data_IF_080497948127
#
_entry.id   IF_080497948127
#
_cell.length_a   1.000
_cell.length_b   1.000
_cell.length_c   1.000
_cell.angle_alpha   90.00
_cell.angle_beta   90.00
_cell.angle_gamma   90.00
#
_symmetry.space_group_name_H-M   'P 1'
#
loop_
_entity.id
_entity.type
_entity.pdbx_description
1 polymer ?
#
# COMPACT_ATOMS: atom_id res chain seq x y z
N UNK A 1 23.78 -2.11 2.78
CA UNK A 1 22.26 -2.43 2.39
C UNK A 1 21.94 -2.81 3.69
N UNK A 2 20.89 -2.26 4.29
CA UNK A 2 20.29 -2.55 5.97
C UNK A 2 19.75 -4.06 5.99
N UNK A 3 19.63 -4.76 7.31
CA UNK A 3 19.06 -6.17 7.22
C UNK A 3 17.74 -6.48 6.60
N UNK A 4 16.91 -4.85 6.99
CA UNK A 4 15.35 -4.46 6.95
C UNK A 4 15.33 -4.30 5.41
N UNK A 5 16.12 -4.06 4.51
CA UNK A 5 16.05 -4.14 3.48
C UNK A 5 16.60 -5.24 2.41
N UNK A 6 17.40 -5.89 2.68
CA UNK A 6 17.80 -7.30 2.37
C UNK A 6 16.54 -8.38 2.87
N UNK A 7 15.37 -8.36 3.91
CA UNK A 7 14.50 -9.06 3.80
C UNK A 7 13.37 -8.50 2.93
N UNK A 8 13.04 -7.25 3.02
CA UNK A 8 11.92 -6.98 2.14
C UNK A 8 12.07 -7.05 0.43
N UNK A 9 13.50 -7.01 0.02
CA UNK A 9 13.56 -7.45 -1.46
C UNK A 9 13.59 -9.36 -1.62
N UNK A 10 14.24 -9.75 -0.64
CA UNK A 10 13.84 -10.94 -0.40
C UNK A 10 12.59 -11.66 -0.81
N UNK A 11 11.69 -11.51 0.64
CA UNK A 11 10.45 -11.36 0.60
C UNK A 11 10.08 -10.98 -0.56
N UNK A 12 9.39 -9.77 -1.19
CA UNK A 12 9.33 -9.36 -2.24
C UNK A 12 9.34 -10.04 -3.59
N UNK A 13 10.47 -10.51 -3.62
CA UNK A 13 10.63 -11.46 -5.27
C UNK A 13 9.93 -12.53 -5.22
N UNK A 14 10.04 -13.10 -3.66
CA UNK A 14 9.45 -14.73 -4.03
C UNK A 14 8.53 -14.58 -3.59
N UNK A 15 7.72 -13.57 -3.30
CA UNK A 15 6.32 -13.16 -3.60
C UNK A 15 5.85 -13.03 -4.58
N UNK A 16 6.49 -12.00 -5.18
CA UNK A 16 5.90 -12.18 -6.47
C UNK A 16 5.62 -12.87 -7.44
N UNK A 17 7.18 -14.37 -7.28
CA UNK A 17 7.11 -15.03 -8.14
C UNK A 17 5.94 -16.30 -8.07
N UNK A 18 6.13 -16.36 -6.43
CA UNK A 18 4.70 -16.97 -6.18
C UNK A 18 3.45 -17.02 -6.85
N UNK A 19 3.35 -15.48 -6.35
CA UNK A 19 1.85 -14.98 -6.87
C UNK A 19 1.42 -14.06 -8.31
N UNK A 20 2.81 -14.95 -9.13
CA UNK A 20 2.56 -14.24 -10.56
C UNK A 20 1.00 -14.95 -11.08
N UNK A 21 1.10 -16.51 -11.00
CA UNK A 21 -0.09 -16.80 -12.03
C UNK A 21 -1.14 -16.19 -11.60
N UNK A 22 -1.73 -16.39 -10.30
CA UNK A 22 -2.20 -15.59 -9.59
C UNK A 22 -3.09 -13.96 -10.23
N UNK A 23 -1.83 -13.10 -10.19
CA UNK A 23 -1.50 -11.98 -10.82
C UNK A 23 -1.96 -11.92 -12.17
N UNK A 24 -1.57 -12.92 -13.34
CA UNK A 24 -1.86 -12.80 -14.01
C UNK A 24 -3.43 -13.08 -14.89
N UNK A 25 -3.99 -13.88 -13.56
CA UNK A 25 -5.33 -14.21 -14.05
C UNK A 25 -5.90 -13.14 -13.15
N UNK A 26 -5.80 -12.37 -12.57
CA UNK A 26 -6.49 -11.06 -12.11
C UNK A 26 -6.49 -9.64 -12.73
N UNK A 27 -4.94 -9.88 -13.27
CA UNK A 27 -5.28 -8.69 -14.80
C UNK A 27 -6.00 -9.15 -15.91
N UNK A 28 -6.21 -10.75 -16.59
CA UNK A 28 -7.22 -10.47 -17.36
C UNK A 28 -8.51 -10.36 -16.82
N UNK A 29 -9.00 -11.09 -15.39
CA UNK A 29 -10.02 -10.62 -14.97
C UNK A 29 -10.85 -9.17 -15.38
N UNK A 30 -9.53 -8.61 -14.84
CA UNK A 30 -9.92 -7.03 -14.37
C UNK A 30 -9.91 -6.33 -16.08
N UNK A 31 -9.67 -6.68 -16.91
CA UNK A 31 -9.72 -6.03 -18.62
C UNK A 31 -10.59 -6.51 -19.33
N UNK A 32 -11.31 -7.79 -18.65
CA UNK A 32 -12.49 -8.65 -19.28
C UNK A 32 -13.52 -7.67 -18.78
N UNK A 33 -13.63 -7.12 -17.29
CA UNK A 33 -14.89 -6.53 -16.68
C UNK A 33 -15.08 -4.96 -17.11
N UNK A 34 -13.56 -4.18 -17.04
CA UNK A 34 -13.89 -2.83 -17.66
C UNK A 34 -12.78 -2.42 -18.74
N UNK A 35 -13.10 -1.98 -19.61
CA UNK A 35 -12.16 -1.51 -20.54
C UNK A 35 -10.87 -0.47 -19.79
N UNK A 36 -9.71 -0.76 -20.67
CA UNK A 36 -8.63 -0.20 -20.29
C UNK A 36 -7.17 -0.97 -19.46
N UNK A 37 -6.26 -0.13 -19.20
CA UNK A 37 -5.21 -1.06 -18.67
C UNK A 37 -5.62 -2.20 -17.29
N UNK A 38 -5.06 -2.96 -17.05
CA UNK A 38 -5.26 -3.85 -16.09
C UNK A 38 -3.96 -3.53 -14.87
N UNK A 39 -3.14 -2.48 -14.72
CA UNK A 39 -2.73 -1.74 -13.64
C UNK A 39 -3.09 -0.27 -13.74
N UNK A 40 -3.27 0.24 -12.49
CA UNK A 40 -3.53 1.79 -12.14
C UNK A 40 -2.45 2.03 -11.14
N UNK A 41 -2.19 3.21 -11.98
CA UNK A 41 -0.85 4.36 -11.04
C UNK A 41 -1.30 4.96 -10.47
N UNK A 42 -0.97 5.18 -9.30
CA UNK A 42 -1.20 6.68 -8.42
C UNK A 42 -0.33 7.44 -7.55
N UNK A 43 -0.20 8.54 -7.84
CA UNK A 43 0.80 9.43 -7.25
C UNK A 43 0.69 9.14 -5.55
N UNK A 44 2.12 9.06 -5.16
CA UNK A 44 1.59 8.40 -3.58
C UNK A 44 2.83 9.44 -3.02
N UNK A 45 3.02 10.06 -1.73
CA UNK A 45 4.17 10.47 -1.21
C UNK A 45 4.92 9.68 -0.47
N UNK A 46 6.04 9.63 -1.09
CA UNK A 46 7.60 8.59 -0.37
C UNK A 46 8.51 9.01 0.25
N UNK A 47 9.05 8.35 0.71
CA UNK A 47 10.67 8.82 1.75
C UNK A 47 10.84 10.13 0.87
N UNK A 48 10.76 10.65 2.32
CA UNK A 48 11.52 12.31 1.88
C UNK A 48 10.45 13.15 1.59
N UNK A 49 9.36 13.00 1.27
CA UNK A 49 8.06 13.55 1.22
C UNK A 49 8.01 13.88 -0.45
N UNK A 50 9.04 12.57 -1.40
CA UNK A 50 9.27 12.53 -3.05
C UNK A 50 8.03 11.70 -3.57
N UNK A 51 7.72 11.98 -4.16
CA UNK A 51 5.92 11.68 -4.91
C UNK A 51 6.63 10.14 -5.42
N UNK A 52 6.48 9.23 -5.52
CA UNK A 52 6.71 8.00 -6.22
C UNK A 52 5.28 7.47 -7.23
N UNK A 53 5.25 6.62 -8.26
CA UNK A 53 4.12 6.09 -8.73
C UNK A 53 3.95 4.74 -8.13
N UNK A 54 2.39 4.45 -7.58
CA UNK A 54 2.16 3.68 -6.90
C UNK A 54 1.12 2.33 -7.69
N UNK A 55 1.44 1.39 -7.75
CA UNK A 55 0.63 0.20 -8.95
C UNK A 55 0.02 -0.53 -7.88
N UNK A 56 -1.29 -0.34 -8.21
CA UNK A 56 -2.14 -1.96 -7.68
C UNK A 56 -3.00 -2.18 -9.18
N UNK A 57 -3.51 -3.21 -9.47
CA UNK A 57 -4.54 -3.63 -9.93
C UNK A 57 -5.71 -2.51 -9.71
N UNK A 58 -6.64 -2.23 -11.27
CA UNK A 58 -7.71 -1.58 -11.45
C UNK A 58 -8.84 -2.16 -10.71
N UNK A 59 -9.44 -1.26 -10.00
CA UNK A 59 -10.83 -2.44 -9.23
C UNK A 59 -11.88 -1.28 -9.71
N UNK A 60 -12.01 -0.17 -9.65
CA UNK A 60 -12.53 1.04 -10.56
C UNK A 60 -12.40 1.07 -11.91
N UNK A 61 -13.85 1.57 -12.31
CA UNK A 61 -14.02 1.77 -14.03
C UNK A 61 -13.53 2.80 -14.07
N UNK A 62 -13.01 3.07 -15.45
CA UNK A 62 -12.12 3.95 -16.29
C UNK A 62 -12.77 5.22 -16.22
N UNK A 63 -11.83 6.05 -15.91
CA UNK A 63 -12.70 7.39 -15.52
C UNK A 63 -12.54 7.65 -13.92
N UNK A 64 -12.89 7.04 -13.25
CA UNK A 64 -13.31 7.60 -11.75
C UNK A 64 -12.16 8.37 -11.41
N UNK A 65 -12.63 9.12 -10.92
CA UNK A 65 -11.85 9.99 -10.10
C UNK A 65 -10.74 9.85 -9.11
N UNK A 66 -9.66 10.63 -9.06
CA UNK A 66 -8.36 9.86 -8.13
C UNK A 66 -8.91 10.46 -6.54
N UNK A 67 -9.25 9.64 -5.93
CA UNK A 67 -10.17 10.10 -4.17
C UNK A 67 -9.51 9.24 -3.61
N UNK A 68 -9.37 9.53 -2.48
CA UNK A 68 -8.59 8.66 -1.15
C UNK A 68 -10.46 7.68 -1.30
N UNK A 69 -9.51 5.98 -0.48
CA UNK A 69 -10.53 5.37 -0.90
C UNK A 69 -11.72 5.41 -0.19
N UNK A 70 -11.43 5.87 0.78
CA UNK A 70 -12.93 6.00 2.13
C UNK A 70 -14.16 7.17 1.51
N UNK A 71 -13.37 7.98 0.53
CA UNK A 71 -14.21 9.07 -0.43
C UNK A 71 -14.77 8.97 -1.58
N UNK A 72 -14.21 7.70 -1.81
CA UNK A 72 -14.29 7.25 -3.69
C UNK A 72 -15.96 6.34 -3.36
N UNK A 73 -16.95 5.85 -4.55
CA UNK A 73 -18.60 6.23 -4.43
C UNK A 73 -18.21 4.94 -4.72
N UNK A 74 -18.76 3.48 -3.68
CA UNK A 74 -19.08 2.20 -4.08
C UNK A 74 -19.37 1.74 -5.19
N UNK A 75 -20.09 2.77 -5.95
CA UNK A 75 -20.78 2.05 -6.80
C UNK A 75 -20.01 2.62 -8.12
N UNK A 76 -18.30 2.77 -7.93
CA UNK A 76 -17.42 2.67 -8.76
C UNK A 76 -16.51 1.53 -9.29
N UNK A 77 -16.70 0.74 -8.35
CA UNK A 77 -16.29 -0.09 -8.15
C UNK A 77 -16.45 -2.02 -8.84
N UNK A 78 -15.87 -2.28 -9.69
CA UNK A 78 -16.15 -2.97 -10.22
C UNK A 78 -16.69 -4.42 -9.85
N UNK A 79 -17.56 -5.50 -10.08
CA UNK A 79 -17.87 -6.84 -9.54
C UNK A 79 -15.94 -7.61 -9.64
N UNK A 80 -15.45 -7.31 -10.07
CA UNK A 80 -14.24 -7.96 -9.96
C UNK A 80 -13.41 -6.91 -8.93
N UNK A 81 -13.72 -6.14 -9.09
CA UNK A 81 -12.60 -5.13 -8.21
C UNK A 81 -13.30 -5.24 -6.84
N UNK A 82 -14.27 -5.52 -6.30
CA UNK A 82 -14.69 -6.15 -4.76
C UNK A 82 -14.26 -6.93 -4.15
N UNK A 83 -13.99 -8.54 -5.30
CA UNK A 83 -13.38 -9.90 -4.80
C UNK A 83 -11.94 -9.26 -4.75
N UNK A 84 -11.11 -8.29 -5.52
CA UNK A 84 -9.79 -8.29 -5.72
C UNK A 84 -9.17 -7.32 -4.44
N UNK A 85 -10.23 -6.41 -4.06
CA UNK A 85 -9.93 -5.68 -2.84
C UNK A 85 -9.98 -6.78 -1.48
N UNK A 86 -11.17 -7.12 -1.35
CA UNK A 86 -11.49 -8.07 0.10
C UNK A 86 -10.47 -9.04 0.28
N UNK A 87 -9.57 -9.75 -0.79
CA UNK A 87 -8.20 -10.41 -1.05
C UNK A 87 -7.29 -10.05 -0.81
N UNK A 88 -7.31 -8.36 -0.90
CA UNK A 88 -5.87 -7.72 -1.26
C UNK A 88 -5.02 -8.34 -2.63
N UNK A 89 -5.38 -8.56 -3.36
CA UNK A 89 -4.79 -9.21 -4.88
C UNK A 89 -4.65 -7.96 -5.63
N UNK A 90 -5.25 -6.89 -5.26
CA UNK A 90 -4.83 -5.55 -6.01
C UNK A 90 -3.39 -4.81 -5.50
N UNK A 91 -3.63 -5.13 -4.30
CA UNK A 91 -2.06 -4.36 -3.85
C UNK A 91 -0.83 -5.46 -4.09
N UNK A 92 -0.68 -6.27 -5.07
CA UNK A 92 0.45 -7.53 -5.21
C UNK A 92 1.25 -6.48 -6.28
N UNK A 93 0.86 -5.70 -7.01
CA UNK A 93 2.27 -4.73 -7.86
C UNK A 93 2.56 -3.57 -7.48
N UNK A 94 2.44 -3.73 -6.01
CA UNK A 94 3.06 -2.81 -5.07
C UNK A 94 4.46 -3.43 -4.62
N UNK A 95 4.41 -5.12 -4.90
CA UNK A 95 6.06 -5.71 -4.45
C UNK A 95 6.71 -5.22 -5.71
N UNK A 96 6.70 -4.59 -6.57
CA UNK A 96 6.91 -4.34 -7.88
C UNK A 96 8.14 -2.69 -6.99
N UNK A 97 7.11 -2.05 -6.47
CA UNK A 97 7.54 -0.49 -5.51
C UNK A 97 8.60 -1.30 -4.59
N UNK A 98 8.35 -2.33 -4.14
CA UNK A 98 9.32 -2.73 -2.94
C UNK A 98 10.55 -3.07 -3.71
N UNK A 99 11.04 -3.95 -4.83
CA UNK A 99 11.76 -3.90 -5.37
C UNK A 99 12.85 -2.66 -5.95
N UNK A 100 11.95 -1.97 -6.98
CA UNK A 100 12.35 -0.68 -7.10
C UNK A 100 13.13 0.35 -5.64
N UNK A 101 12.87 0.14 -4.38
CA UNK A 101 13.22 0.64 -3.72
C UNK A 101 11.79 1.97 -2.83
N UNK A 102 11.57 2.09 -3.65
CA UNK A 102 10.51 2.91 -3.26
C UNK A 102 9.35 2.99 -2.11
N UNK A 103 8.78 1.58 -1.48
CA UNK A 103 8.37 1.08 -0.78
C UNK A 103 9.20 0.30 -0.06
N UNK A 104 8.38 -0.39 1.12
CA UNK A 104 8.93 -1.22 1.68
C UNK A 104 7.92 -2.86 2.36
N UNK A 105 8.16 -3.54 2.34
CA UNK A 105 6.90 -4.47 2.80
C UNK A 105 6.04 -3.69 4.04
N UNK A 106 6.41 -3.44 5.09
CA UNK A 106 5.92 -2.72 5.95
C UNK A 106 6.31 -1.48 6.59
N UNK A 107 5.52 -0.32 6.46
CA UNK A 107 5.53 0.92 6.68
C UNK A 107 4.29 1.51 6.77
N UNK A 108 4.50 2.98 7.16
CA UNK A 108 3.46 3.70 7.12
C UNK A 108 2.53 3.49 5.63
N UNK A 109 1.30 3.46 5.75
CA UNK A 109 0.74 3.73 4.53
C UNK A 109 1.14 4.59 3.54
N UNK A 110 1.24 4.78 2.07
CA UNK A 110 1.29 5.56 1.38
C UNK A 110 0.26 6.58 1.09
N UNK A 111 0.53 8.13 1.70
CA UNK A 111 -1.01 8.97 1.63
C UNK A 111 -0.66 9.67 0.13
N UNK A 112 -1.55 10.19 -0.39
CA UNK A 112 -2.16 11.40 -1.51
C UNK A 112 -1.31 12.62 -1.05
N UNK A 113 -1.11 13.05 -2.17
CA UNK A 113 -0.45 14.61 -2.30
C UNK A 113 -0.98 15.54 -1.86
N UNK A 114 -2.50 15.59 -1.15
CA UNK A 114 -3.60 16.31 -1.17
C UNK A 114 -3.63 16.23 0.06
N UNK A 115 -3.47 14.85 1.09
CA UNK A 115 -3.73 14.82 2.12
C UNK A 115 -2.32 15.33 3.16
N UNK A 116 -2.69 17.51 3.08
CA UNK A 116 -1.48 17.96 3.49
C UNK A 116 -1.16 17.66 5.32
N UNK A 117 -2.36 17.25 5.83
CA UNK A 117 -2.66 17.84 7.07
C UNK A 117 -1.53 16.55 7.58
N UNK A 118 -2.15 15.20 6.87
CA UNK A 118 -0.94 13.45 7.76
C UNK A 118 0.34 13.91 7.26
N UNK A 119 0.56 15.00 5.65
CA UNK A 119 1.82 14.85 5.36
C UNK A 119 2.70 15.88 6.75
N UNK A 120 2.19 16.86 6.83
CA UNK A 120 2.87 17.65 8.02
C UNK A 120 3.25 17.24 9.50
N UNK A 121 2.22 16.50 9.77
CA UNK A 121 2.05 15.18 11.31
C UNK A 121 3.46 14.82 10.82
N UNK A 122 3.67 13.82 9.57
CA UNK A 122 4.30 12.82 9.59
C UNK A 122 5.78 13.31 9.65
N UNK A 123 6.20 14.93 8.98
CA UNK A 123 6.93 15.35 8.68
C UNK A 123 8.01 16.03 9.94
N UNK A 124 6.80 16.58 11.18
CA UNK A 124 7.03 17.04 12.30
C UNK A 124 7.44 15.70 13.45
N UNK A 125 6.65 14.88 12.75
CA UNK A 125 7.33 13.62 13.67
C UNK A 125 8.16 12.81 13.26
N UNK A 126 8.93 12.91 12.15
CA UNK A 126 9.92 12.12 11.12
C UNK A 126 9.82 10.68 10.75
N UNK A 127 8.20 10.83 10.67
CA UNK A 127 8.05 9.52 9.79
C UNK A 127 8.32 9.51 8.30
N UNK A 128 8.11 10.93 7.46
CA UNK A 128 8.79 10.85 6.21
C UNK A 128 10.31 10.15 5.76
N UNK A 129 10.94 10.31 7.16
CA UNK A 129 12.66 9.46 6.33
C UNK A 129 12.25 7.90 6.55
N UNK A 130 11.06 7.25 6.59
CA UNK A 130 11.37 5.93 6.76
C UNK A 130 10.40 6.03 5.09
N UNK A 131 10.51 4.61 4.33
CA UNK A 131 10.00 4.40 3.42
C UNK A 131 8.46 3.80 3.33
N UNK A 132 7.51 3.98 2.93
CA UNK A 132 5.86 3.79 3.10
C UNK A 132 5.91 2.13 2.94
N UNK A 133 4.79 1.81 3.50
CA UNK A 133 4.95 0.18 3.66
C UNK A 133 3.29 -0.14 2.75
N UNK A 134 3.50 -1.45 2.00
CA UNK A 134 2.04 -2.39 1.68
C UNK A 134 1.25 -2.43 2.68
N UNK A 135 1.98 -2.60 3.99
CA UNK A 135 1.18 -2.65 5.10
C UNK A 135 2.10 -2.17 6.16
N UNK A 136 1.08 -1.81 7.32
CA UNK A 136 1.82 -1.24 8.47
C UNK A 136 0.97 -1.16 9.56
N UNK A 137 1.54 -0.88 10.90
CA UNK A 137 0.93 -0.71 12.20
C UNK A 137 -0.12 -0.15 12.46
N UNK A 138 -0.28 1.04 11.93
CA UNK A 138 -1.60 2.19 11.59
C UNK A 138 -3.10 0.73 11.10
N UNK A 139 -2.38 0.40 9.92
CA UNK A 139 -3.50 -0.83 9.04
C UNK A 139 -3.66 -2.18 9.87
N UNK A 140 -2.78 -2.73 10.55
CA UNK A 140 -3.54 -3.69 11.51
C UNK A 140 -4.00 -3.48 12.62
N UNK A 141 -3.94 -2.41 12.94
CA UNK A 141 -5.17 -1.33 14.49
C UNK A 141 -6.09 -0.82 13.91
N UNK A 142 -6.57 -0.61 12.79
CA UNK A 142 -8.03 -0.57 12.04
C UNK A 142 -7.75 1.23 12.09
N UNK A 143 -6.14 1.85 11.74
CA UNK A 143 -6.72 3.19 12.58
C UNK A 143 -6.41 3.54 10.93
N UNK A 144 -6.94 3.99 9.99
CA UNK A 144 -6.99 4.88 9.01
C UNK A 144 -6.73 6.53 8.20
N UNK A 145 -6.39 6.97 7.35
CA UNK A 145 -5.77 8.30 7.28
C UNK A 145 -7.11 9.28 7.40
N UNK A 146 -8.01 8.83 7.70
CA UNK A 146 -9.61 9.93 8.12
C UNK A 146 -8.83 10.67 9.46
N UNK A 147 -8.41 10.04 10.12
CA UNK A 147 -7.49 10.99 11.58
C UNK A 147 -5.78 10.62 11.12
N UNK A 148 -5.38 12.16 11.19
CA UNK A 148 -4.52 12.21 10.35
C UNK A 148 -3.36 12.28 11.48
N UNK A 149 -3.99 12.52 13.10
CA UNK A 149 -3.27 12.76 14.23
C UNK A 149 -2.41 11.19 14.66
N UNK A 150 -3.91 10.18 14.58
CA UNK A 150 -3.28 8.78 15.33
C UNK A 150 -2.97 7.64 14.54
N UNK A 151 -3.09 8.16 13.52
CA UNK A 151 -2.59 7.75 11.57
C UNK A 151 -0.79 8.11 12.09
N UNK A 152 -0.39 9.33 12.11
CA UNK A 152 1.55 9.94 12.35
C UNK A 152 1.48 9.46 13.61
N UNK A 153 0.88 9.78 14.67
CA UNK A 153 1.37 9.31 15.73
C UNK A 153 1.97 7.61 16.08
N UNK A 154 0.65 6.24 15.03
CA UNK A 154 1.24 5.41 15.54
C UNK A 154 2.39 4.88 14.42
N UNK A 155 2.34 5.28 12.88
CA UNK A 155 3.45 5.34 12.41
C UNK A 155 4.65 5.91 13.11
N UNK A 156 4.60 6.87 13.67
CA UNK A 156 5.83 7.40 14.74
C UNK A 156 6.21 6.43 15.54
N UNK A 157 5.14 5.36 16.34
CA UNK A 157 5.35 4.66 17.15
C UNK A 157 6.25 3.14 16.59
N UNK A 158 5.43 3.03 15.26
CA UNK A 158 6.01 1.69 14.86
C UNK A 158 7.54 2.33 14.56
N UNK A 159 8.65 3.21 13.63
CA UNK A 159 9.76 3.92 13.41
C UNK A 159 10.23 3.41 14.70
N UNK A 160 10.25 3.87 16.11
CA UNK A 160 10.96 3.67 17.31
C UNK A 160 10.99 2.09 17.60
N UNK A 161 9.99 1.46 16.98
CA UNK A 161 9.82 -0.13 17.52
C UNK A 161 10.37 -0.87 16.51
N UNK A 162 11.13 -0.49 15.17
CA UNK A 162 11.12 -1.08 14.16
C UNK A 162 12.17 -2.19 14.33
N UNK A 163 11.42 -3.42 13.98
CA UNK A 163 12.93 -4.65 13.96
C UNK A 163 12.12 -5.66 13.17
N UNK A 164 12.77 -6.79 12.22
CA UNK A 164 12.27 -8.01 11.56
C UNK A 164 11.07 -8.31 12.48
N UNK A 165 11.24 -8.64 13.95
CA UNK A 165 10.44 -9.66 14.72
C UNK A 165 8.73 -8.71 14.63
N UNK A 166 9.33 -7.32 14.66
CA UNK A 166 8.13 -6.59 14.45
C UNK A 166 7.16 -6.55 13.36
N UNK A 167 8.17 -6.65 12.07
CA UNK A 167 7.07 -6.68 10.88
C UNK A 167 7.05 -8.07 10.46
N UNK A 168 7.58 -9.08 10.77
CA UNK A 168 6.79 -10.09 10.15
C UNK A 168 5.45 -10.56 11.15
N UNK A 169 5.59 -9.99 12.46
CA UNK A 169 3.97 -9.89 13.44
C UNK A 169 3.21 -8.70 12.62
N UNK A 170 3.53 -7.38 12.29
CA UNK A 170 2.61 -6.87 10.94
C UNK A 170 2.25 -7.79 10.02
N UNK A 171 3.05 -8.23 9.26
CA UNK A 171 2.79 -9.34 7.99
C UNK A 171 1.53 -10.50 8.49
N UNK A 172 2.00 -10.97 9.20
CA UNK A 172 1.02 -12.18 9.89
C UNK A 172 -0.06 -11.53 10.51
N UNK A 173 -0.19 -10.61 11.16
CA UNK A 173 -1.58 -9.47 11.41
C UNK A 173 -2.51 -8.97 10.30
N UNK A 174 -1.67 -8.64 8.95
CA UNK A 174 -2.57 -8.41 7.93
C UNK A 174 -3.09 -9.75 7.66
N UNK A 175 -3.00 -10.80 7.59
CA UNK A 175 -3.17 -11.51 6.60
C UNK A 175 -4.46 -12.37 8.08
N UNK A 176 -4.67 -12.04 9.03
CA UNK A 176 -6.01 -12.03 9.62
C UNK A 176 -6.89 -11.67 9.98
N UNK A 177 -6.45 -10.39 9.33
CA UNK A 177 -7.55 -9.39 9.71
C UNK A 177 -8.51 -9.16 8.27
N UNK A 178 -10.00 -9.50 8.60
CA UNK A 178 -10.89 -9.29 7.44
C UNK A 178 -11.66 -8.29 7.62
#
# INVERSE_FOLDING_TARGET
>A
VTAKRAFDVIVAAGMLVLTSPVLLVAMLAVRLTSPGPAIFSQLRVGRGGVSFACHKLRTMYAGTPSLPTHEAPSSSVTAAGKFLRRTKIDELPQLWNVLRGEMSLVGPRPCLPTQTELIERRRQLGVLAALPGITGLAQIRGIDMSDPKICAETDAAYLQATSIGLDVKILLGTLYRD
#
